data_IF_720093509986
#
_entry.id   IF_720093509986
#
_cell.length_a   1.000
_cell.length_b   1.000
_cell.length_c   1.000
_cell.angle_alpha   90.00
_cell.angle_beta   90.00
_cell.angle_gamma   90.00
#
_symmetry.space_group_name_H-M   'P 1'
#
loop_
_entity.id
_entity.type
_entity.pdbx_description
1 polymer ?
#
# COMPACT_ATOMS: atom_id res chain seq x y z
N UNK A 1 11.45 4.08 -25.31
CA UNK A 1 11.94 3.39 -24.50
C UNK A 1 11.54 2.41 -23.57
N UNK A 2 11.61 0.92 -23.31
CA UNK A 2 11.00 0.61 -22.39
C UNK A 2 11.96 -0.26 -21.56
N UNK A 3 11.91 0.44 -20.19
CA UNK A 3 12.72 0.51 -19.07
C UNK A 3 12.33 -1.43 -18.72
N UNK A 4 13.30 -2.45 -18.41
CA UNK A 4 12.75 -3.04 -17.71
C UNK A 4 12.53 -2.96 -16.16
N UNK A 5 11.89 -4.22 -15.98
CA UNK A 5 11.33 -4.42 -14.15
C UNK A 5 12.61 -4.36 -13.31
N UNK A 6 13.52 -4.93 -13.89
CA UNK A 6 14.59 -4.72 -12.99
C UNK A 6 15.39 -3.26 -12.67
N UNK A 7 15.29 -2.35 -14.00
CA UNK A 7 15.63 -1.11 -13.83
C UNK A 7 15.05 -0.42 -13.32
N UNK A 8 13.53 -0.46 -13.30
CA UNK A 8 12.19 -0.07 -12.81
C UNK A 8 12.16 0.35 -11.40
N UNK A 9 12.52 -1.62 -10.77
CA UNK A 9 12.62 -2.11 -9.54
C UNK A 9 13.71 -0.98 -8.68
N UNK A 10 14.88 -0.80 -9.42
CA UNK A 10 16.18 -0.53 -8.61
C UNK A 10 16.12 1.63 -9.14
N UNK A 11 15.23 1.85 -9.31
CA UNK A 11 15.15 3.01 -10.02
C UNK A 11 14.49 3.71 -8.68
N UNK A 12 13.59 2.93 -8.23
CA UNK A 12 11.71 3.38 -7.65
C UNK A 12 12.63 3.04 -6.13
N UNK A 13 13.24 2.22 -5.65
CA UNK A 13 13.99 1.43 -4.49
C UNK A 13 15.11 2.95 -4.36
N UNK A 14 15.58 3.18 -4.99
CA UNK A 14 16.98 4.39 -5.08
C UNK A 14 16.46 5.87 -4.40
N UNK A 15 14.62 6.33 -5.47
CA UNK A 15 14.45 7.00 -5.00
C UNK A 15 13.62 7.12 -3.39
N UNK A 16 12.74 5.78 -3.17
CA UNK A 16 12.13 5.87 -1.89
C UNK A 16 13.34 6.29 -1.01
N UNK A 17 14.51 5.25 -0.68
CA UNK A 17 15.61 5.72 -0.06
C UNK A 17 16.25 7.27 -0.05
N UNK A 18 16.22 7.90 -1.19
CA UNK A 18 16.68 9.15 -1.50
C UNK A 18 15.80 10.24 -0.38
N UNK A 19 14.49 10.02 -0.32
CA UNK A 19 13.45 10.63 -0.30
C UNK A 19 13.11 10.36 1.59
N UNK A 20 14.85 9.78 1.96
CA UNK A 20 14.37 9.12 3.48
C UNK A 20 13.66 7.91 4.05
N UNK A 21 12.84 7.19 2.96
CA UNK A 21 12.37 5.80 3.74
C UNK A 21 13.49 5.08 3.93
N UNK A 22 12.79 4.31 4.98
CA UNK A 22 13.82 3.14 5.07
C UNK A 22 13.76 1.48 4.27
N UNK A 23 15.06 0.64 3.97
CA UNK A 23 15.49 0.33 3.24
C UNK A 23 14.10 -0.83 3.00
N UNK A 24 13.87 -1.59 3.42
CA UNK A 24 12.39 -2.35 3.79
C UNK A 24 11.50 -2.00 3.13
N UNK A 25 10.95 -0.78 3.66
CA UNK A 25 9.79 -0.38 3.00
C UNK A 25 9.74 0.38 1.66
N UNK A 26 11.35 0.58 0.97
CA UNK A 26 11.66 1.10 -0.28
C UNK A 26 11.79 0.00 -1.36
N UNK A 27 12.09 -1.09 -0.44
CA UNK A 27 11.51 -2.53 -1.28
C UNK A 27 10.06 -2.30 -1.52
N UNK A 28 9.30 -2.49 -0.71
CA UNK A 28 8.19 -3.32 -1.24
C UNK A 28 7.46 -1.69 -1.67
N UNK A 29 8.03 -0.75 -1.59
CA UNK A 29 7.30 -0.15 -2.84
C UNK A 29 7.74 -0.16 -4.06
N UNK A 30 8.77 -0.79 -4.64
CA UNK A 30 9.39 -1.13 -5.18
C UNK A 30 9.39 -2.10 -6.25
N UNK A 31 8.93 -3.25 -5.16
CA UNK A 31 7.74 -4.50 -5.38
C UNK A 31 6.79 -4.28 -5.51
N UNK A 32 5.72 -3.19 -5.29
CA UNK A 32 4.44 -2.93 -5.41
C UNK A 32 4.40 -2.22 -6.71
N UNK A 33 5.30 -1.16 -7.18
CA UNK A 33 5.26 0.07 -8.35
C UNK A 33 5.56 -1.11 -9.45
N UNK A 34 6.49 -2.28 -8.90
CA UNK A 34 7.09 -3.45 -10.63
C UNK A 34 5.86 -4.36 -11.04
N UNK A 35 4.63 -4.51 -9.51
CA UNK A 35 3.49 -5.48 -9.79
C UNK A 35 2.29 -4.96 -10.81
N UNK A 36 2.19 -3.23 -10.01
CA UNK A 36 1.14 -2.32 -11.10
C UNK A 36 1.90 -2.50 -12.27
N UNK A 37 2.95 -1.92 -12.65
CA UNK A 37 3.62 -1.58 -14.11
C UNK A 37 3.20 -3.12 -14.97
N UNK A 38 3.53 -4.45 -14.55
CA UNK A 38 3.08 -5.24 -14.98
C UNK A 38 1.88 -5.84 -15.64
N UNK A 39 0.61 -5.26 -15.15
CA UNK A 39 -0.66 -5.38 -14.96
C UNK A 39 -0.85 -4.16 -16.08
N UNK A 40 -0.15 -3.36 -16.37
CA UNK A 40 -0.73 -2.03 -17.19
C UNK A 40 -0.96 -0.75 -16.26
N UNK A 41 -1.01 -1.04 -15.13
CA UNK A 41 -1.03 -0.16 -14.24
C UNK A 41 -0.09 0.92 -14.39
N UNK A 42 -0.29 2.54 -14.02
CA UNK A 42 0.35 3.15 -13.99
C UNK A 42 1.16 3.49 -12.61
N UNK A 43 2.26 2.46 -11.96
CA UNK A 43 2.60 2.34 -10.91
C UNK A 43 3.87 3.48 -10.26
N UNK A 44 3.97 3.93 -11.88
CA UNK A 44 5.32 5.02 -12.06
C UNK A 44 4.84 6.59 -11.37
N UNK A 45 4.05 6.58 -11.56
CA UNK A 45 2.89 8.18 -11.48
C UNK A 45 2.60 7.70 -9.62
N UNK A 46 2.13 6.62 -9.43
CA UNK A 46 1.82 6.18 -7.91
C UNK A 46 2.28 6.30 -6.82
N UNK A 47 4.04 5.56 -7.55
CA UNK A 47 5.51 5.77 -6.53
C UNK A 47 5.68 7.77 -7.08
N UNK A 48 5.54 8.27 -7.50
CA UNK A 48 5.74 10.16 -7.60
C UNK A 48 4.80 10.24 -6.59
N UNK A 49 3.72 9.88 -6.51
CA UNK A 49 2.95 10.67 -6.23
C UNK A 49 3.05 10.23 -4.04
N UNK A 50 3.00 8.96 -4.33
CA UNK A 50 3.44 8.66 -2.95
C UNK A 50 4.31 9.18 -2.35
N UNK A 51 5.69 9.64 -2.95
CA UNK A 51 6.81 9.80 -2.43
C UNK A 51 6.75 11.10 -2.37
N UNK A 52 6.02 12.06 -2.99
CA UNK A 52 6.11 13.58 -3.29
C UNK A 52 5.03 13.89 -2.20
N UNK A 53 4.18 13.29 -1.88
CA UNK A 53 3.15 13.37 -0.35
C UNK A 53 4.15 12.56 1.02
N UNK A 54 5.55 12.17 1.00
CA UNK A 54 6.22 11.30 1.80
C UNK A 54 6.39 12.64 2.96
N UNK A 55 5.64 12.06 3.88
CA UNK A 55 5.94 13.33 5.31
C UNK A 55 7.26 12.97 5.73
N UNK A 56 7.37 14.15 6.13
CA UNK A 56 8.78 14.55 6.93
C UNK A 56 8.53 14.31 8.36
N UNK A 57 7.25 13.90 8.66
CA UNK A 57 7.31 13.50 9.44
C UNK A 57 6.42 11.88 9.71
N UNK A 58 7.54 11.04 9.95
CA UNK A 58 7.49 9.41 10.20
C UNK A 58 5.86 8.88 10.70
N UNK A 59 4.89 9.57 10.38
CA UNK A 59 3.33 9.35 10.70
C UNK A 59 3.25 7.74 10.54
N UNK A 60 3.88 6.71 12.22
CA UNK A 60 3.87 5.09 11.92
C UNK A 60 2.53 5.09 11.85
N UNK A 61 1.84 3.98 11.05
CA UNK A 61 0.39 3.40 11.05
C UNK A 61 0.11 2.45 11.96
N UNK A 62 -0.55 2.65 12.94
CA UNK A 62 -0.79 1.99 13.91
C UNK A 62 -2.27 1.37 13.86
N UNK A 63 -2.46 0.05 14.10
CA UNK A 63 -3.28 -1.06 13.73
C UNK A 63 -3.88 -1.24 15.48
N UNK A 64 -4.74 -0.95 15.75
CA UNK A 64 -5.51 -0.63 17.03
C UNK A 64 -6.50 -1.58 17.01
N UNK A 65 -7.06 -1.93 18.34
CA UNK A 65 -8.55 -2.69 18.10
C UNK A 65 -9.13 -2.02 19.00
N UNK A 66 -10.35 -1.59 18.71
CA UNK A 66 -11.34 -0.77 19.23
C UNK A 66 -12.81 -1.57 19.40
N UNK A 67 -13.48 -0.91 20.20
CA UNK A 67 -14.90 -2.06 20.20
C UNK A 67 -15.16 -2.33 19.04
N UNK A 68 -15.02 -1.50 17.98
CA UNK A 68 -16.16 -1.70 16.76
C UNK A 68 -15.00 -2.78 15.99
N UNK A 69 -13.93 -3.16 16.38
CA UNK A 69 -12.78 -4.11 15.40
C UNK A 69 -11.23 -3.40 15.60
N UNK A 70 -10.57 -3.93 14.10
CA UNK A 70 -9.42 -3.35 14.01
C UNK A 70 -9.98 -2.17 13.31
N UNK A 71 -8.80 -1.24 13.89
CA UNK A 71 -8.89 0.25 13.54
C UNK A 71 -7.33 0.57 12.69
N UNK A 72 -6.94 0.89 12.00
CA UNK A 72 -5.63 1.34 10.97
C UNK A 72 -5.52 3.13 11.51
N UNK A 73 -4.85 3.60 12.63
CA UNK A 73 -5.10 4.81 12.83
C UNK A 73 -3.63 5.51 12.12
N UNK A 74 -3.80 6.82 11.94
CA UNK A 74 -2.75 7.41 11.86
C UNK A 74 -2.65 8.32 12.84
N UNK A 75 -0.76 8.58 12.96
CA UNK A 75 -0.20 9.75 14.12
C UNK A 75 -1.28 11.10 14.31
N UNK A 76 -1.77 11.54 13.28
CA UNK A 76 -2.64 13.25 13.24
C UNK A 76 -4.23 12.62 12.67
N UNK A 77 -5.34 12.34 13.72
CA UNK A 77 -6.36 12.31 13.36
C UNK A 77 -7.26 12.52 12.24
N UNK A 78 -7.54 12.38 11.30
CA UNK A 78 -8.58 12.58 10.14
C UNK A 78 -7.34 13.03 8.85
N UNK A 79 -6.24 12.49 8.99
CA UNK A 79 -5.04 12.41 7.80
C UNK A 79 -5.03 11.17 7.30
N UNK A 80 -4.78 11.08 5.41
CA UNK A 80 -4.87 9.49 4.77
C UNK A 80 -3.88 8.88 5.89
N UNK A 81 -3.62 7.76 5.86
CA UNK A 81 -2.45 7.11 6.28
C UNK A 81 -1.63 6.95 4.70
N UNK A 82 -0.22 7.04 4.90
CA UNK A 82 0.91 7.02 3.70
C UNK A 82 0.91 5.49 3.42
N UNK A 83 0.39 5.37 1.80
CA UNK A 83 0.60 3.89 1.48
C UNK A 83 1.64 3.47 1.87
N UNK A 84 2.84 4.00 1.61
CA UNK A 84 4.34 3.26 2.18
C UNK A 84 3.97 2.29 3.70
N UNK A 85 3.31 3.15 4.49
CA UNK A 85 3.34 2.02 5.64
C UNK A 85 2.02 1.33 5.88
N UNK A 86 0.74 1.90 5.22
CA UNK A 86 -0.76 0.95 5.16
C UNK A 86 -0.17 -0.06 4.68
N UNK A 87 -0.16 -0.46 3.83
CA UNK A 87 0.63 -1.65 2.29
C UNK A 87 0.88 -2.87 3.13
N UNK A 88 2.32 -2.30 3.66
CA UNK A 88 2.89 -3.42 4.53
C UNK A 88 2.06 -3.57 5.76
N UNK A 89 1.47 -2.87 6.47
CA UNK A 89 0.50 -3.11 7.68
C UNK A 89 -0.84 -3.77 7.51
N UNK A 90 -1.22 -3.66 6.25
CA UNK A 90 -2.51 -4.18 5.38
C UNK A 90 -2.03 -6.27 5.33
N UNK A 91 -0.59 -6.01 4.58
CA UNK A 91 -0.24 -7.57 4.31
C UNK A 91 0.03 -7.97 5.64
N UNK A 92 0.90 -7.62 6.16
CA UNK A 92 0.50 -8.15 8.10
C UNK A 92 -0.60 -8.55 8.86
N UNK A 93 -1.38 -7.75 8.62
CA UNK A 93 -2.89 -8.02 8.88
C UNK A 93 -3.21 -9.22 8.48
N UNK A 94 -3.48 -9.24 7.16
CA UNK A 94 -3.69 -10.79 6.26
C UNK A 94 -2.78 -12.09 6.59
N UNK A 95 -2.14 -11.69 7.37
CA UNK A 95 -0.60 -12.75 7.33
C UNK A 95 -1.47 -13.07 8.90
N UNK A 96 -1.86 -12.61 9.64
CA UNK A 96 -2.40 -12.39 11.03
C UNK A 96 -3.90 -13.51 11.21
N UNK A 97 -4.45 -12.97 10.08
CA UNK A 97 -5.86 -13.63 10.07
C UNK A 97 -6.77 -13.04 10.72
N UNK A 98 -6.34 -11.87 11.32
CA UNK A 98 -6.84 -10.68 12.15
C UNK A 98 -8.22 -9.84 11.64
N UNK A 99 -8.36 -10.30 10.34
CA UNK A 99 -9.45 -9.09 9.51
C UNK A 99 -10.92 -9.35 10.12
N UNK A 100 -11.15 -9.03 10.64
CA UNK A 100 -12.76 -9.28 10.64
C UNK A 100 -13.72 -9.42 9.65
N UNK A 101 -14.67 -10.72 9.72
CA UNK A 101 -15.20 -10.53 8.34
C UNK A 101 -16.03 -9.56 8.16
N UNK A 102 -16.46 -8.47 8.66
CA UNK A 102 -17.14 -7.53 8.43
C UNK A 102 -16.63 -6.24 7.75
N UNK A 103 -14.87 -6.67 7.48
CA UNK A 103 -14.39 -5.48 6.87
C UNK A 103 -13.83 -4.47 7.86
N UNK A 104 -12.81 -3.44 7.01
CA UNK A 104 -13.15 -2.37 7.74
C UNK A 104 -12.25 -1.77 6.71
N UNK A 105 -12.39 -0.38 7.29
CA UNK A 105 -11.81 0.80 6.35
C UNK A 105 -11.15 1.68 6.63
N UNK A 106 -9.85 1.39 5.95
CA UNK A 106 -8.73 2.92 5.77
C UNK A 106 -8.62 3.27 5.04
N UNK A 107 -7.88 4.57 5.30
CA UNK A 107 -7.84 5.96 4.05
C UNK A 107 -6.61 6.44 4.04
N UNK A 108 -5.73 6.04 2.56
CA UNK A 108 -4.75 6.15 2.07
C UNK A 108 -4.38 6.91 0.90
N UNK A 109 -3.26 7.55 0.95
CA UNK A 109 -3.38 8.53 0.25
C UNK A 109 -2.79 8.12 -1.13
N UNK A 110 -1.96 6.90 -1.59
CA UNK A 110 -2.23 5.99 -2.93
C UNK A 110 -2.96 4.74 -2.71
N UNK A 111 -4.27 4.86 -3.42
CA UNK A 111 -4.84 3.68 -2.67
C UNK A 111 -4.54 2.24 -3.61
N UNK A 112 -4.16 2.73 -5.07
CA UNK A 112 -3.74 1.60 -5.37
C UNK A 112 -2.21 0.88 -5.20
N UNK A 113 -1.09 1.73 -4.65
CA UNK A 113 0.08 1.17 -3.64
C UNK A 113 -0.65 -0.03 -2.73
N UNK A 114 -1.76 0.47 -2.07
CA UNK A 114 -2.27 -0.34 -1.11
C UNK A 114 -2.66 -1.83 -1.34
N UNK A 115 -3.48 -1.76 -3.07
CA UNK A 115 -3.98 -2.51 -3.44
C UNK A 115 -2.95 -3.56 -4.26
N UNK A 116 -1.77 -3.00 -4.17
CA UNK A 116 -0.66 -3.95 -4.78
C UNK A 116 0.03 -4.61 -3.24
N UNK A 117 -0.02 -4.14 -2.70
CA UNK A 117 0.38 -5.17 -1.24
C UNK A 117 -0.32 -5.85 -0.93
N UNK A 118 -2.14 -5.90 -0.70
CA UNK A 118 -2.54 -6.26 -0.31
C UNK A 118 -2.81 -7.87 -1.52
N UNK A 119 -2.72 -7.26 -2.56
CA UNK A 119 -2.84 -8.31 -3.47
C UNK A 119 -1.69 -9.50 -3.75
N UNK A 120 -0.52 -8.64 -3.70
CA UNK A 120 0.83 -9.46 -3.36
C UNK A 120 0.85 -10.54 -1.89
N UNK A 121 0.39 -10.10 -0.99
CA UNK A 121 -0.03 -10.63 0.44
C UNK A 121 -1.02 -11.56 0.22
N UNK A 122 -2.16 -11.67 -0.62
CA UNK A 122 -3.20 -12.89 -0.82
C UNK A 122 -2.47 -13.82 -1.75
N UNK A 123 -1.93 -13.22 -2.56
CA UNK A 123 -0.60 -14.53 -3.66
C UNK A 123 -0.03 -15.21 -2.83
N UNK A 124 1.15 -14.90 -1.70
CA UNK A 124 1.73 -15.19 -0.72
C UNK A 124 1.02 -16.13 0.03
N UNK A 125 0.01 -15.69 0.76
CA UNK A 125 -0.29 -16.59 1.80
C UNK A 125 -1.67 -17.60 1.14
N UNK A 126 -2.39 -17.60 -0.05
CA UNK A 126 -3.00 -18.43 -1.01
C UNK A 126 -4.50 -18.21 -0.20
N UNK A 127 -4.22 -16.87 0.00
CA UNK A 127 -6.07 -16.12 0.45
C UNK A 127 -6.70 -15.33 -0.36
N UNK A 128 -7.37 -15.25 0.29
CA UNK A 128 -8.44 -14.17 -0.92
C UNK A 128 -9.07 -12.92 -0.59
N UNK A 129 -8.73 -11.59 -0.85
CA UNK A 129 -9.14 -11.13 -0.25
C UNK A 129 -10.32 -9.85 -1.08
N UNK A 130 -11.57 -9.17 -0.37
CA UNK A 130 -12.25 -7.94 -1.70
C UNK A 130 -11.68 -6.88 -1.18
N UNK A 131 -11.07 -5.85 -1.79
CA UNK A 131 -10.97 -4.56 -1.50
C UNK A 131 -11.87 -3.59 -2.45
N UNK A 132 -12.60 -2.78 -1.71
CA UNK A 132 -13.18 -1.86 -2.29
C UNK A 132 -12.77 -0.40 -2.22
N UNK A 133 -12.21 0.31 -3.46
CA UNK A 133 -11.22 1.65 -3.36
C UNK A 133 -12.11 2.96 -4.07
N UNK A 134 -12.53 3.71 -3.03
CA UNK A 134 -13.40 4.78 -3.49
C UNK A 134 -12.11 5.61 -3.75
N UNK A 135 -12.34 5.74 -5.33
CA UNK A 135 -11.66 7.09 -5.98
C UNK A 135 -12.72 8.47 -6.15
N UNK A 136 -12.16 9.37 -6.22
CA UNK A 136 -12.90 10.63 -6.65
C UNK A 136 -14.05 10.29 -7.52
N UNK A 137 -15.82 10.31 -7.64
CA UNK A 137 -16.74 9.98 -8.89
C UNK A 137 -16.54 8.73 -9.23
N UNK A 138 -15.77 7.53 -8.56
CA UNK A 138 -15.89 6.44 -8.75
C UNK A 138 -15.54 5.58 -7.89
N UNK A 139 -16.01 4.10 -8.11
CA UNK A 139 -15.19 2.58 -6.98
C UNK A 139 -14.92 1.88 -7.87
N UNK A 140 -13.38 0.92 -7.23
CA UNK A 140 -12.87 -0.28 -7.98
C UNK A 140 -13.34 -1.41 -7.17
N UNK A 141 -13.96 -2.38 -7.14
CA UNK A 141 -13.62 -3.59 -6.63
C UNK A 141 -12.88 -4.23 -7.33
N UNK A 142 -11.87 -5.03 -6.54
CA UNK A 142 -10.96 -5.54 -6.62
C UNK A 142 -10.69 -6.86 -6.10
N UNK A 143 -10.94 -8.48 -6.67
CA UNK A 143 -10.75 -9.37 -6.09
C UNK A 143 -9.16 -9.79 -6.44
N UNK A 144 -8.80 -9.76 -4.80
CA UNK A 144 -7.33 -10.29 -4.77
C UNK A 144 -7.35 -12.23 -4.42
N UNK A 145 -6.83 -12.60 -5.01
CA UNK A 145 -6.52 -14.32 -4.67
C UNK A 145 -5.35 -15.19 -5.14
#
# INVERSE_FOLDING_TARGET
>A
MRQSLSELYSTVRKAAVGRGAPHGIAEDLADAVCWLDSLSFDGVSSAVDCLGYWPSDTSAVRLLRDENGLVLETSKPGTSASALFAGPALGDLLQTGAVPDSGFSVSVDVPLLALAAVAQSCARLKRRAWLMIHLPGQAVIADCN
#
